data_IF_170351896457
#
_entry.id   IF_170351896457
#
_cell.length_a   1.000
_cell.length_b   1.000
_cell.length_c   1.000
_cell.angle_alpha   90.00
_cell.angle_beta   90.00
_cell.angle_gamma   90.00
#
_symmetry.space_group_name_H-M   'P 1'
#
loop_
_entity.id
_entity.type
_entity.pdbx_description
1 polymer ?
#
# COMPACT_ATOMS: atom_id res chain seq x y z
N UNK A 1 -4.80 4.80 18.93
CA UNK A 1 -5.09 5.74 18.04
C UNK A 1 -6.64 5.51 17.33
N UNK A 2 -6.09 4.84 15.90
CA UNK A 2 -7.55 4.57 15.49
C UNK A 2 -8.50 3.77 15.70
N UNK A 3 -8.83 3.25 17.01
CA UNK A 3 -9.79 2.95 17.80
C UNK A 3 -10.72 4.03 18.21
N UNK A 4 -10.26 4.84 18.26
CA UNK A 4 -10.82 6.11 19.34
C UNK A 4 -12.04 6.75 17.85
N UNK A 5 -13.36 7.02 18.34
CA UNK A 5 -13.95 7.81 17.09
C UNK A 5 -13.66 9.19 16.88
N UNK A 6 -13.47 9.34 15.39
CA UNK A 6 -13.22 10.57 15.01
C UNK A 6 -12.31 11.19 15.09
N UNK A 7 -10.95 10.78 16.27
CA UNK A 7 -9.71 10.90 16.59
C UNK A 7 -8.39 10.82 15.03
N UNK A 8 -9.01 9.55 14.91
CA UNK A 8 -7.95 9.76 13.50
C UNK A 8 -8.25 10.85 12.16
N UNK A 9 -9.41 10.78 11.88
CA UNK A 9 -9.73 11.50 10.94
C UNK A 9 -9.33 12.87 11.37
N UNK A 10 -9.54 13.60 12.80
CA UNK A 10 -9.02 14.90 13.14
C UNK A 10 -7.66 15.19 12.93
N UNK A 11 -6.86 13.73 13.32
CA UNK A 11 -5.66 14.54 13.22
C UNK A 11 -4.81 14.18 11.39
N UNK A 12 -5.51 13.24 10.64
CA UNK A 12 -5.22 13.23 9.29
C UNK A 12 -6.05 14.26 8.47
N UNK A 13 -6.80 15.53 9.17
CA UNK A 13 -7.47 16.85 8.55
C UNK A 13 -6.41 18.25 9.71
N UNK A 14 -5.93 18.09 10.32
CA UNK A 14 -5.05 18.70 11.11
C UNK A 14 -3.51 18.82 10.18
N UNK A 15 -3.43 21.21 10.69
CA UNK A 15 -2.37 21.43 9.90
C UNK A 15 -2.11 21.11 8.23
N UNK A 16 -3.20 21.28 7.60
CA UNK A 16 -3.30 21.08 6.32
C UNK A 16 -3.05 19.93 5.68
N UNK A 17 -3.57 18.94 6.58
CA UNK A 17 -3.36 17.31 6.42
C UNK A 17 -1.59 17.07 6.03
N UNK A 18 -0.73 17.89 7.17
CA UNK A 18 0.35 17.20 7.02
C UNK A 18 0.71 15.82 7.38
N UNK A 19 -0.18 15.18 8.31
CA UNK A 19 0.41 13.71 8.27
C UNK A 19 -0.02 13.23 7.14
N UNK A 20 -0.58 13.69 6.24
CA UNK A 20 -1.12 13.01 4.93
C UNK A 20 -0.02 13.22 4.12
N UNK A 21 0.06 14.29 4.26
CA UNK A 21 2.13 14.88 3.39
C UNK A 21 3.04 13.72 3.73
N UNK A 22 3.00 13.78 4.84
CA UNK A 22 4.41 13.04 6.09
C UNK A 22 4.20 11.76 5.43
N UNK A 23 3.30 10.94 5.01
CA UNK A 23 2.65 9.53 4.68
C UNK A 23 3.53 9.64 2.92
N UNK A 24 2.80 10.68 2.27
CA UNK A 24 4.33 10.37 0.89
C UNK A 24 5.33 10.92 1.25
N UNK A 25 5.68 11.94 2.10
CA UNK A 25 7.11 12.85 1.78
C UNK A 25 8.00 12.57 2.94
N UNK A 26 7.82 12.04 3.70
CA UNK A 26 8.89 11.32 4.92
C UNK A 26 10.05 10.38 4.34
N UNK A 27 11.28 10.50 5.19
CA UNK A 27 12.07 9.62 4.50
C UNK A 27 11.92 7.65 4.90
N UNK A 28 10.71 7.74 6.02
CA UNK A 28 10.43 6.46 6.65
C UNK A 28 9.19 5.76 5.79
N UNK A 29 8.16 6.77 5.22
CA UNK A 29 7.27 5.98 4.41
C UNK A 29 7.14 7.08 3.26
N UNK A 30 7.69 7.71 2.58
CA UNK A 30 7.67 8.62 1.51
C UNK A 30 8.18 8.05 0.34
N UNK A 31 7.21 7.93 -1.21
CA UNK A 31 7.85 8.14 -2.07
C UNK A 31 9.27 8.10 -1.62
N UNK A 32 10.12 6.43 -2.85
CA UNK A 32 11.58 6.57 -3.03
C UNK A 32 11.77 7.81 -4.35
N UNK A 33 10.96 8.13 -4.96
CA UNK A 33 11.20 8.31 -6.41
C UNK A 33 10.73 9.73 -6.21
N UNK A 34 11.21 10.78 -5.99
CA UNK A 34 10.40 12.31 -5.85
C UNK A 34 9.80 12.50 -6.62
N UNK A 35 10.47 12.32 -7.92
CA UNK A 35 9.93 13.54 -8.95
C UNK A 35 8.48 12.23 -9.77
N UNK A 36 8.32 10.76 -9.24
CA UNK A 36 6.76 10.52 -9.11
C UNK A 36 5.46 11.04 -8.78
N UNK A 37 5.74 11.49 -7.37
CA UNK A 37 4.46 12.14 -6.86
C UNK A 37 4.82 13.93 -6.77
N UNK A 38 4.42 14.63 -7.42
CA UNK A 38 4.32 16.09 -7.50
C UNK A 38 3.64 16.71 -5.78
N UNK A 39 3.60 18.08 -6.13
CA UNK A 39 2.89 18.91 -5.21
C UNK A 39 1.19 18.82 -5.80
N UNK A 40 0.91 18.63 -7.24
CA UNK A 40 -0.50 18.98 -7.83
C UNK A 40 -0.92 17.74 -7.34
N UNK A 41 -0.27 16.36 -7.16
CA UNK A 41 -0.88 15.13 -6.79
C UNK A 41 -1.01 15.27 -5.35
N UNK A 42 -0.27 15.90 -4.28
CA UNK A 42 -0.56 15.94 -3.07
C UNK A 42 -1.73 17.26 -2.71
N UNK A 43 -1.83 17.88 -3.52
CA UNK A 43 -2.99 18.67 -3.53
C UNK A 43 -4.22 18.24 -4.29
N UNK A 44 -4.51 16.91 -5.04
CA UNK A 44 -5.24 16.29 -5.33
C UNK A 44 -5.42 15.28 -4.18
N UNK A 45 -4.94 15.00 -3.48
CA UNK A 45 -5.10 13.79 -2.44
C UNK A 45 -5.96 14.67 -0.97
N UNK A 46 -5.53 15.84 -0.93
CA UNK A 46 -6.06 16.84 0.15
C UNK A 46 -7.10 17.45 -0.08
N UNK A 47 -7.30 17.60 -1.17
CA UNK A 47 -9.04 17.74 -1.77
C UNK A 47 -9.76 17.02 -1.77
N UNK A 48 -9.57 15.57 -2.39
CA UNK A 48 -10.09 14.77 -2.17
C UNK A 48 -10.69 14.18 -0.69
N UNK A 49 -9.80 14.15 0.20
CA UNK A 49 -9.87 13.96 1.59
C UNK A 49 -10.52 14.76 2.73
N UNK A 50 -10.25 16.28 2.02
CA UNK A 50 -11.16 17.36 2.49
C UNK A 50 -12.86 17.18 2.54
N UNK A 51 -12.93 16.57 1.30
CA UNK A 51 -14.90 16.40 1.01
C UNK A 51 -15.25 16.04 2.65
N UNK A 52 -16.76 16.39 3.29
CA UNK A 52 -17.29 15.82 4.01
C UNK A 52 -17.25 14.53 3.78
N UNK A 53 -16.76 13.45 5.02
CA UNK A 53 -16.93 12.48 5.52
C UNK A 53 -15.56 11.49 4.99
N UNK A 54 -14.93 11.96 4.13
CA UNK A 54 -14.20 11.16 2.58
C UNK A 54 -12.80 10.53 3.63
N UNK A 55 -12.52 11.11 4.75
CA UNK A 55 -11.70 10.60 5.73
C UNK A 55 -12.02 9.11 6.49
N UNK A 56 -13.23 9.02 6.85
CA UNK A 56 -14.58 7.68 7.15
C UNK A 56 -13.67 6.37 6.87
N UNK A 57 -13.62 6.26 5.58
CA UNK A 57 -13.76 5.16 5.22
C UNK A 57 -12.19 4.19 5.13
N UNK A 58 -10.99 5.04 4.97
CA UNK A 58 -9.83 4.60 4.93
C UNK A 58 -9.88 4.72 5.90
N UNK A 59 -10.31 5.29 7.20
CA UNK A 59 -10.15 5.07 8.90
C UNK A 59 -10.98 3.55 9.14
N UNK A 60 -12.20 3.48 8.50
CA UNK A 60 -12.95 2.48 8.92
C UNK A 60 -11.87 1.13 8.63
N UNK A 61 -11.68 1.01 7.37
CA UNK A 61 -10.53 0.11 6.84
C UNK A 61 -9.61 -0.47 7.61
N UNK A 62 -8.78 0.47 8.05
CA UNK A 62 -7.52 0.10 9.37
C UNK A 62 -8.52 -0.51 10.70
N UNK A 63 -9.35 0.53 11.15
CA UNK A 63 -10.05 0.18 12.14
C UNK A 63 -10.88 -1.26 12.01
N UNK A 64 -11.24 -1.89 10.86
CA UNK A 64 -11.25 -2.83 10.92
C UNK A 64 -10.18 -3.85 10.26
N UNK A 65 -9.08 -3.64 10.07
CA UNK A 65 -8.12 -4.73 9.91
C UNK A 65 -7.65 -4.73 11.59
N UNK A 66 -7.61 -3.44 12.37
CA UNK A 66 -7.17 -3.77 13.95
C UNK A 66 -7.76 -4.69 14.80
N UNK A 67 -9.03 -4.26 14.61
CA UNK A 67 -10.24 -5.07 15.56
C UNK A 67 -10.73 -6.46 14.64
N UNK A 68 -10.21 -6.76 13.68
CA UNK A 68 -10.09 -8.37 13.42
C UNK A 68 -9.10 -9.13 14.00
N UNK A 69 -9.83 -9.75 14.89
CA UNK A 69 -9.79 -11.32 15.72
C UNK A 69 -10.12 -11.77 14.77
N UNK A 70 -9.46 -12.35 13.50
CA UNK A 70 -9.21 -13.64 12.70
C UNK A 70 -9.03 -14.48 13.20
N UNK A 71 -10.37 -15.48 13.29
CA UNK A 71 -10.38 -16.69 13.85
C UNK A 71 -8.81 -17.56 13.09
N UNK A 72 -8.35 -18.06 14.21
CA UNK A 72 -6.78 -18.46 14.15
C UNK A 72 -6.93 -19.59 12.90
N UNK A 73 -8.13 -20.31 12.50
CA UNK A 73 -8.35 -20.96 11.39
C UNK A 73 -9.15 -20.53 10.34
N UNK A 74 -8.84 -19.43 9.58
CA UNK A 74 -9.32 -18.93 8.60
C UNK A 74 -8.90 -20.28 7.49
N UNK A 75 -9.33 -20.62 6.41
CA UNK A 75 -8.43 -21.38 6.07
C UNK A 75 -7.53 -21.23 4.52
N UNK A 76 -6.45 -21.04 4.66
CA UNK A 76 -5.71 -20.45 3.93
C UNK A 76 -5.32 -21.62 3.10
N UNK A 77 -6.49 -21.72 2.01
CA UNK A 77 -5.65 -22.84 0.79
C UNK A 77 -5.01 -22.06 -0.30
N UNK A 78 -4.47 -23.07 -0.86
CA UNK A 78 -2.98 -22.55 -1.53
C UNK A 78 -4.00 -22.51 -3.20
N UNK A 79 -3.53 -20.45 -3.04
CA UNK A 79 -3.98 -20.44 -4.34
C UNK A 79 -3.36 -20.68 -5.65
N UNK A 80 -4.45 -21.75 -6.20
CA UNK A 80 -4.30 -21.97 -8.21
C UNK A 80 -3.51 -21.11 -9.24
N UNK A 81 -4.45 -20.04 -9.27
CA UNK A 81 -3.86 -19.06 -9.94
C UNK A 81 -2.46 -18.79 -10.40
N UNK A 82 -2.13 -18.53 -11.05
CA UNK A 82 -0.43 -18.11 -11.58
C UNK A 82 -0.84 -16.61 -10.98
N UNK A 83 0.19 -16.55 -10.24
CA UNK A 83 0.35 -15.22 -9.43
C UNK A 83 1.58 -14.41 -9.51
N UNK A 84 1.73 -12.77 -9.89
CA UNK A 84 2.40 -12.29 -9.62
C UNK A 84 2.18 -11.07 -8.65
N UNK A 85 3.66 -11.15 -7.75
CA UNK A 85 3.76 -10.17 -6.24
C UNK A 85 5.04 -9.68 -7.04
N UNK A 86 5.05 -8.51 -6.92
CA UNK A 86 6.07 -6.86 -6.92
C UNK A 86 5.87 -6.39 -5.70
N UNK A 87 6.86 -6.06 -5.10
CA UNK A 87 7.13 -5.59 -3.67
C UNK A 87 8.26 -4.66 -3.36
N UNK A 88 8.25 -3.34 -3.14
CA UNK A 88 9.09 -2.22 -2.70
C UNK A 88 9.76 -2.80 -1.42
N UNK A 89 11.34 -2.93 -1.53
CA UNK A 89 12.20 -3.27 -0.28
C UNK A 89 12.32 -2.18 0.59
N UNK A 90 11.74 -1.01 0.47
CA UNK A 90 11.77 0.43 1.70
C UNK A 90 10.25 0.51 1.67
N UNK A 91 9.73 -0.39 1.92
CA UNK A 91 8.27 -0.03 2.31
C UNK A 91 8.34 -0.13 3.90
N UNK A 92 7.41 1.36 4.39
CA UNK A 92 7.73 2.02 5.66
C UNK A 92 6.59 0.95 6.60
N UNK A 93 5.14 0.92 5.42
CA UNK A 93 4.31 -0.19 6.29
C UNK A 93 3.98 -1.28 6.72
N UNK A 94 4.98 -2.16 5.99
CA UNK A 94 4.81 -3.63 6.18
C UNK A 94 6.37 -3.94 6.02
N UNK A 95 6.08 -5.12 6.45
CA UNK A 95 7.53 -6.08 7.07
C UNK A 95 8.27 -6.59 5.40
N UNK A 96 9.77 -6.26 4.90
CA UNK A 96 10.09 -6.91 3.62
C UNK A 96 10.04 -8.82 3.69
N UNK A 97 9.62 -9.15 4.17
CA UNK A 97 9.44 -10.44 4.47
C UNK A 97 7.99 -10.56 4.07
N UNK A 98 7.18 -9.87 4.22
CA UNK A 98 5.69 -9.96 3.94
C UNK A 98 5.93 -10.83 2.66
N UNK A 99 6.26 -9.97 1.36
CA UNK A 99 6.28 -10.69 -0.11
C UNK A 99 6.69 -12.01 0.05
N UNK A 100 7.57 -12.63 1.20
CA UNK A 100 8.17 -14.22 0.91
C UNK A 100 6.89 -15.14 1.61
N UNK A 101 6.49 -14.28 2.73
CA UNK A 101 5.31 -15.70 3.08
C UNK A 101 4.22 -15.73 2.22
N UNK A 102 3.52 -14.28 1.26
CA UNK A 102 2.49 -14.52 0.72
C UNK A 102 2.97 -15.08 -0.53
N UNK A 103 4.00 -15.04 -0.98
CA UNK A 103 3.92 -16.75 -2.33
C UNK A 103 3.89 -17.78 -1.69
N UNK A 104 4.40 -18.51 -0.15
CA UNK A 104 4.12 -19.78 -0.08
C UNK A 104 2.75 -20.08 0.36
N UNK A 105 1.96 -19.19 -0.26
CA UNK A 105 0.30 -19.35 0.03
C UNK A 105 -0.53 -20.02 -1.53
N UNK A 106 1.01 -19.74 -2.87
CA UNK A 106 0.30 -19.84 -4.03
C UNK A 106 0.72 -20.78 -4.23
N UNK A 107 0.36 -21.78 -5.09
CA UNK A 107 1.04 -23.00 -5.56
C UNK A 107 1.66 -22.39 -7.24
N UNK A 108 1.49 -21.68 -7.80
CA UNK A 108 2.69 -20.81 -8.67
C UNK A 108 2.62 -19.57 -8.68
N UNK A 109 3.80 -19.17 -7.92
CA UNK A 109 4.03 -17.71 -7.99
C UNK A 109 5.43 -17.19 -8.07
N UNK A 110 5.65 -15.43 -8.70
CA UNK A 110 6.67 -15.08 -9.19
C UNK A 110 7.02 -13.88 -8.06
N UNK A 111 7.76 -13.58 -7.47
CA UNK A 111 7.74 -12.73 -6.55
C UNK A 111 9.01 -11.22 -7.12
N UNK A 112 8.47 -10.68 -7.54
CA UNK A 112 9.51 -9.09 -7.66
C UNK A 112 9.96 -8.25 -6.72
N UNK A 113 11.24 -8.38 -6.12
CA UNK A 113 11.80 -7.29 -5.20
C UNK A 113 11.99 -5.89 -5.93
N UNK A 114 11.64 -4.90 -5.49
CA UNK A 114 12.28 -3.98 -6.06
C UNK A 114 13.14 -3.08 -4.96
N UNK A 115 14.47 -2.68 -5.23
CA UNK A 115 15.43 -2.48 -3.94
C UNK A 115 14.93 -1.10 -3.03
N UNK A 116 14.74 -0.23 -4.87
CA UNK A 116 14.43 1.39 -4.19
C UNK A 116 13.40 1.81 -4.49
N UNK A 117 12.49 1.17 -4.10
CA UNK A 117 10.82 1.27 -4.06
C UNK A 117 9.92 1.18 -2.57
N UNK A 118 9.40 2.34 -2.54
CA UNK A 118 8.99 2.35 -1.25
C UNK A 118 7.36 1.74 -1.20
N UNK A 119 6.64 1.77 -0.28
CA UNK A 119 5.60 1.14 -0.18
C UNK A 119 4.21 1.56 -1.99
N UNK A 120 4.63 2.59 -2.33
CA UNK A 120 4.04 2.91 -3.94
C UNK A 120 4.72 2.42 -4.75
N UNK A 121 5.14 1.29 -4.83
CA UNK A 121 5.57 0.26 -5.54
C UNK A 121 6.02 0.80 -7.27
N UNK A 122 4.10 1.01 -7.33
CA UNK A 122 3.40 1.55 -8.85
C UNK A 122 4.07 2.70 -9.03
N UNK A 123 4.44 3.63 -8.29
CA UNK A 123 4.77 4.72 -8.93
C UNK A 123 6.28 5.12 -8.83
N UNK A 124 6.61 4.54 -8.19
CA UNK A 124 8.52 4.69 -7.49
C UNK A 124 9.01 4.24 -9.02
N UNK A 125 8.95 2.61 -9.52
CA UNK A 125 9.24 2.13 -10.09
C UNK A 125 8.12 1.36 -11.73
N UNK A 126 7.68 2.60 -12.22
CA UNK A 126 6.21 2.48 -12.87
C UNK A 126 6.67 1.80 -14.10
N UNK A 127 8.28 1.51 -14.75
CA UNK A 127 8.56 1.08 -16.13
C UNK A 127 8.70 -0.40 -15.79
N UNK A 128 9.19 -0.60 -14.94
CA UNK A 128 9.76 -1.64 -14.34
C UNK A 128 8.66 -2.69 -13.78
N UNK A 129 7.81 -1.85 -13.06
CA UNK A 129 6.36 -2.25 -12.44
C UNK A 129 5.29 -3.19 -13.50
N UNK A 130 5.47 -2.13 -14.23
CA UNK A 130 4.58 -2.21 -16.23
C UNK A 130 4.81 -3.57 -16.87
N UNK A 131 5.94 -3.23 -16.72
CA UNK A 131 7.29 -4.37 -17.90
C UNK A 131 7.03 -5.98 -16.92
N UNK A 132 6.76 -6.05 -15.78
CA UNK A 132 6.61 -6.87 -14.82
C UNK A 132 5.16 -7.59 -15.25
N UNK A 133 4.44 -7.00 -15.47
CA UNK A 133 3.12 -6.81 -15.93
C UNK A 133 2.48 -7.51 -16.87
N UNK A 134 3.15 -6.89 -17.66
CA UNK A 134 3.01 -6.98 -19.35
C UNK A 134 3.53 -8.48 -19.58
N UNK A 135 4.77 -9.06 -18.92
CA UNK A 135 5.37 -9.94 -19.07
C UNK A 135 4.49 -11.14 -18.93
N UNK A 136 4.09 -11.20 -17.47
CA UNK A 136 3.17 -11.61 -16.90
C UNK A 136 1.86 -11.91 -17.29
N UNK A 137 1.35 -11.57 -18.12
CA UNK A 137 -0.05 -11.15 -19.22
C UNK A 137 0.20 -11.71 -20.09
N UNK A 138 1.53 -11.61 -20.80
CA UNK A 138 1.78 -12.34 -22.16
C UNK A 138 2.47 -14.10 -22.16
N UNK A 139 2.60 -14.62 -21.02
CA UNK A 139 2.49 -15.37 -20.51
C UNK A 139 1.49 -16.78 -20.87
N UNK A 140 1.63 -17.57 -21.91
CA UNK A 140 0.50 -18.32 -22.22
C UNK A 140 0.16 -19.27 -20.83
N UNK A 141 -1.02 -19.64 -20.64
CA UNK A 141 -1.06 -20.34 -19.29
C UNK A 141 -0.98 -21.90 -19.94
#
# INVERSE_FOLDING_TARGET
MFLCPGLPEFFMRANDFENLEAIFRSKETGFCNREAFTDDDLEAWKYTYAKPGALSPPMNYNRATMLQFYPAEFPQPILQPKTLYIWGQKDGFLMNEGGDLSIKLCKNARLIKIPNASHWVQQDAHKEVNKHIQEFLAESS
#
